data_IF_572085280003
#
_entry.id   IF_572085280003
#
_cell.length_a   1.000
_cell.length_b   1.000
_cell.length_c   1.000
_cell.angle_alpha   90.00
_cell.angle_beta   90.00
_cell.angle_gamma   90.00
#
_symmetry.space_group_name_H-M   'P 1'
#
loop_
_entity.id
_entity.type
_entity.pdbx_description
1 polymer ?
#
# COMPACT_ATOMS: atom_id res chain seq x y z
N UNK A 1 3.40 -18.79 0.84
CA UNK A 1 3.82 -17.44 1.12
C UNK A 1 5.15 -17.05 1.49
N UNK A 2 5.91 -16.66 1.03
CA UNK A 2 7.01 -16.66 1.49
C UNK A 2 7.57 -15.13 2.37
N UNK A 3 6.80 -14.14 1.83
CA UNK A 3 6.98 -12.27 1.74
C UNK A 3 5.51 -11.87 2.02
N UNK A 4 5.63 -10.82 3.03
CA UNK A 4 4.35 -10.39 2.80
C UNK A 4 5.03 -8.72 2.48
N UNK A 5 4.43 -8.30 0.93
CA UNK A 5 4.46 -6.69 1.22
C UNK A 5 2.69 -5.84 1.79
N UNK A 6 2.39 -5.04 2.62
CA UNK A 6 1.65 -4.59 3.18
C UNK A 6 2.08 -2.94 2.62
N UNK A 7 0.74 -1.97 2.14
CA UNK A 7 0.85 -0.55 2.52
C UNK A 7 -0.28 0.05 3.32
N UNK A 8 -0.22 0.66 3.57
CA UNK A 8 -1.61 1.90 4.18
C UNK A 8 -0.76 3.39 4.35
N UNK A 9 -1.92 3.98 4.35
CA UNK A 9 -1.93 5.52 4.58
C UNK A 9 -3.13 5.73 5.74
N UNK A 10 -3.92 4.71 6.37
CA UNK A 10 -5.01 5.05 7.30
C UNK A 10 -4.42 4.35 8.81
N UNK A 11 -3.34 4.85 8.85
CA UNK A 11 -2.46 5.03 10.79
C UNK A 11 -1.52 4.43 10.59
N UNK A 12 -0.97 4.01 11.37
CA UNK A 12 0.26 3.82 12.05
C UNK A 12 0.16 2.65 13.16
N UNK A 13 1.14 2.14 13.66
CA UNK A 13 1.40 0.99 14.78
C UNK A 13 2.63 0.47 14.69
N UNK A 14 2.86 -0.12 16.09
CA UNK A 14 4.08 -0.95 16.10
C UNK A 14 3.62 -1.64 17.47
N UNK A 15 3.83 -3.29 16.85
CA UNK A 15 3.77 -3.78 15.97
C UNK A 15 2.73 -3.45 14.69
N UNK A 16 3.23 -3.27 13.47
CA UNK A 16 2.53 -2.76 12.28
C UNK A 16 1.34 -3.79 11.80
N UNK A 17 0.98 -2.90 10.62
CA UNK A 17 -0.40 -3.70 9.87
C UNK A 17 0.08 -5.01 9.28
N UNK A 18 1.14 -5.46 8.94
CA UNK A 18 1.90 -6.01 8.39
C UNK A 18 2.06 -7.52 9.23
N UNK A 19 2.39 -7.23 10.55
CA UNK A 19 2.26 -8.13 11.65
C UNK A 19 1.33 -9.03 12.17
N UNK A 20 0.05 -7.52 12.36
CA UNK A 20 -1.27 -8.18 12.47
C UNK A 20 -1.96 -9.38 11.50
N UNK A 21 -1.67 -8.53 10.16
CA UNK A 21 -2.16 -9.66 9.33
C UNK A 21 -1.61 -10.88 8.67
N UNK A 22 -0.30 -10.85 9.36
CA UNK A 22 0.09 -12.58 9.34
C UNK A 22 -0.10 -13.43 10.47
N UNK A 23 -0.67 -12.49 11.60
CA UNK A 23 -1.07 -13.32 12.84
C UNK A 23 -2.83 -13.45 12.21
N UNK A 24 -3.40 -12.78 11.91
CA UNK A 24 -4.74 -12.90 11.35
C UNK A 24 -5.29 -14.07 10.33
N UNK A 25 -3.78 -14.09 9.19
CA UNK A 25 -3.67 -15.46 8.02
C UNK A 25 -3.00 -16.17 8.85
N UNK A 26 -2.53 -16.30 9.74
CA UNK A 26 -1.68 -17.89 10.09
C UNK A 26 -0.49 -18.03 9.46
N UNK A 27 0.35 -16.96 9.08
CA UNK A 27 1.38 -17.09 7.93
C UNK A 27 2.49 -17.82 8.73
N UNK A 28 3.20 -18.12 8.27
CA UNK A 28 4.69 -18.87 8.49
C UNK A 28 4.83 -17.50 9.49
N UNK A 29 5.69 -17.93 11.19
CA UNK A 29 6.60 -16.70 11.56
C UNK A 29 7.71 -15.76 11.11
N UNK A 30 8.63 -16.65 10.26
CA UNK A 30 9.70 -16.32 9.56
C UNK A 30 9.18 -15.86 8.22
N UNK A 31 7.89 -15.46 7.90
CA UNK A 31 7.35 -14.38 6.34
C UNK A 31 7.98 -13.21 6.66
N UNK A 32 9.32 -12.89 5.63
CA UNK A 32 9.59 -11.63 5.35
C UNK A 32 8.82 -10.68 5.13
N UNK A 33 8.71 -9.66 5.88
CA UNK A 33 8.00 -8.53 5.63
C UNK A 33 8.56 -7.21 5.27
N UNK A 34 7.63 -6.57 4.83
CA UNK A 34 7.98 -4.85 3.93
C UNK A 34 6.64 -4.09 4.41
N UNK A 35 6.67 -3.54 5.23
CA UNK A 35 5.93 -2.59 5.72
C UNK A 35 5.77 -1.27 5.01
N UNK A 36 4.94 -0.63 4.11
CA UNK A 36 4.78 0.49 3.24
C UNK A 36 4.09 1.61 4.10
N UNK A 37 3.86 2.74 4.90
CA UNK A 37 3.43 3.15 5.81
C UNK A 37 2.70 4.83 5.14
N UNK A 38 2.62 5.48 4.98
CA UNK A 38 1.95 7.07 4.50
C UNK A 38 2.05 7.51 3.48
N UNK A 39 2.37 6.28 2.04
CA UNK A 39 2.75 6.78 0.63
C UNK A 39 1.73 7.09 -0.33
N UNK A 40 1.00 7.05 0.51
CA UNK A 40 -0.61 7.70 -0.07
C UNK A 40 -0.97 7.14 -1.59
N UNK A 41 -1.46 7.67 -2.90
CA UNK A 41 -2.29 7.00 -3.76
C UNK A 41 -1.40 6.26 -4.65
N UNK A 42 -0.05 6.69 -4.91
CA UNK A 42 0.97 5.78 -5.31
C UNK A 42 1.64 4.42 -4.96
N UNK A 43 0.75 4.30 -3.57
CA UNK A 43 1.79 3.11 -3.55
C UNK A 43 1.26 1.64 -4.10
N UNK A 44 0.25 1.37 -4.20
CA UNK A 44 -0.26 0.44 -5.39
C UNK A 44 0.88 -0.17 -5.98
N UNK A 45 1.34 1.20 -7.00
CA UNK A 45 2.61 0.83 -7.92
C UNK A 45 3.82 0.46 -7.27
N UNK A 46 3.86 1.37 -5.84
CA UNK A 46 4.63 0.53 -5.34
C UNK A 46 5.39 -0.60 -4.82
N UNK A 47 3.98 -0.91 -4.41
CA UNK A 47 4.04 -2.69 -3.77
C UNK A 47 4.23 -3.95 -4.88
N UNK A 48 3.86 -3.65 -5.87
CA UNK A 48 3.77 -4.16 -6.98
C UNK A 48 5.77 -4.42 -7.19
N UNK A 49 6.61 -2.46 -7.79
CA UNK A 49 7.29 -2.75 -8.14
C UNK A 49 8.33 -3.88 -6.99
N UNK A 50 8.48 -3.18 -5.66
CA UNK A 50 8.61 -3.94 -4.25
C UNK A 50 8.17 -5.77 -4.45
N UNK A 51 7.54 -6.03 -5.34
CA UNK A 51 7.19 -7.79 -4.86
C UNK A 51 8.06 -8.09 -6.30
N UNK A 52 8.06 -7.54 -7.18
CA UNK A 52 8.18 -8.10 -8.52
C UNK A 52 9.84 -8.36 -7.94
N UNK A 53 10.92 -7.34 -7.83
CA UNK A 53 12.16 -7.34 -7.32
C UNK A 53 12.10 -8.60 -6.11
N UNK A 54 11.63 -8.84 -5.51
CA UNK A 54 11.38 -9.91 -4.32
C UNK A 54 11.35 -11.42 -4.75
N UNK A 55 10.36 -10.93 -5.77
CA UNK A 55 9.58 -12.26 -6.31
C UNK A 55 10.67 -13.23 -7.47
N UNK A 56 11.43 -12.25 -8.11
CA UNK A 56 12.83 -12.42 -9.14
C UNK A 56 13.34 -13.16 -8.77
N UNK A 57 14.10 -12.17 -7.26
CA UNK A 57 15.51 -12.43 -6.65
C UNK A 57 15.41 -13.37 -5.77
N UNK A 58 14.28 -14.20 -5.42
CA UNK A 58 14.19 -15.68 -4.55
C UNK A 58 13.46 -16.34 -5.01
N UNK A 59 13.85 -17.27 -5.84
CA UNK A 59 13.97 -18.60 -6.50
C UNK A 59 12.49 -19.54 -5.42
N UNK A 60 11.68 -19.45 -6.46
CA UNK A 60 10.28 -20.34 -5.22
C UNK A 60 9.68 -18.67 -4.81
N UNK A 61 9.49 -18.44 -4.37
CA UNK A 61 9.27 -17.27 -4.04
C UNK A 61 7.69 -16.74 -4.19
N UNK A 62 6.83 -16.67 -3.06
CA UNK A 62 5.32 -16.00 -3.34
C UNK A 62 4.79 -14.96 -2.39
N UNK A 63 5.25 -13.96 -3.05
CA UNK A 63 5.01 -12.67 -2.42
C UNK A 63 3.76 -12.33 -2.50
N UNK A 64 2.74 -12.38 -0.81
CA UNK A 64 1.51 -11.66 -0.97
C UNK A 64 1.28 -10.27 -0.53
N UNK A 65 0.94 -9.62 -1.77
CA UNK A 65 0.94 -7.71 -1.35
C UNK A 65 -0.27 -7.70 -1.42
N UNK A 66 -0.50 -6.82 -0.05
CA UNK A 66 -2.02 -6.15 0.51
C UNK A 66 -1.77 -4.63 0.38
N UNK A 67 -2.88 -3.67 0.29
CA UNK A 67 -3.01 -2.70 0.43
C UNK A 67 -4.77 -2.46 0.93
N UNK A 68 -4.68 -1.50 1.91
CA UNK A 68 -6.04 -1.17 2.65
C UNK A 68 -6.02 -0.48 3.84
N UNK A 69 -6.83 0.37 2.97
CA UNK A 69 -7.21 1.91 3.06
C UNK A 69 -8.37 2.36 4.11
N UNK A 70 -8.88 2.93 5.04
CA UNK A 70 -10.01 3.00 5.46
C UNK A 70 -9.62 5.03 5.81
N UNK A 71 -10.81 5.35 5.44
CA UNK A 71 -11.16 6.95 5.91
C UNK A 71 -11.17 7.55 7.46
N UNK A 72 -10.67 7.07 8.40
CA UNK A 72 -10.82 6.86 9.81
C UNK A 72 -10.01 7.95 10.12
N UNK A 73 -9.03 8.04 9.71
CA UNK A 73 -7.90 9.21 10.18
C UNK A 73 -8.05 10.16 9.12
N UNK A 74 -8.64 10.50 8.07
CA UNK A 74 -9.00 11.62 7.51
C UNK A 74 -10.37 12.10 7.22
N UNK A 75 -11.39 11.35 8.14
CA UNK A 75 -13.08 12.24 7.74
C UNK A 75 -12.67 13.21 8.67
N UNK A 76 -13.03 14.20 8.56
CA UNK A 76 -13.74 15.25 9.12
C UNK A 76 -14.78 16.39 8.84
N UNK A 77 -15.62 16.96 9.86
CA UNK A 77 -16.35 18.20 9.90
C UNK A 77 -16.05 19.03 8.81
N UNK A 78 -16.95 19.42 7.59
CA UNK A 78 -16.44 20.46 6.97
C UNK A 78 -16.60 21.84 7.46
N UNK A 79 -15.27 22.39 6.58
CA UNK A 79 -15.09 23.94 6.85
C UNK A 79 -14.93 24.66 5.27
N UNK A 80 -15.50 26.07 5.19
CA UNK A 80 -15.52 26.91 4.39
C UNK A 80 -14.24 27.47 4.11
N UNK A 81 -13.25 27.60 4.93
CA UNK A 81 -11.64 28.18 5.10
C UNK A 81 -10.68 26.73 4.18
N UNK A 82 -11.09 25.78 4.06
CA UNK A 82 -10.38 24.33 3.88
C UNK A 82 -11.00 23.40 2.71
N UNK A 83 -11.39 23.70 1.29
CA UNK A 83 -11.80 23.79 0.30
C UNK A 83 -11.42 22.02 0.08
N UNK A 84 -10.23 22.09 -0.41
CA UNK A 84 -9.30 21.18 -0.58
C UNK A 84 -9.97 19.66 0.44
N UNK A 85 -9.91 19.75 1.90
CA UNK A 85 -10.72 18.82 2.53
C UNK A 85 -12.47 18.81 2.61
N UNK A 86 -12.67 19.34 1.85
CA UNK A 86 -14.07 19.10 1.11
C UNK A 86 -14.07 18.22 -0.20
N UNK A 87 -13.11 18.89 -1.11
CA UNK A 87 -12.86 17.50 -2.31
C UNK A 87 -12.38 15.93 -1.42
N UNK A 88 -11.83 15.89 -1.12
CA UNK A 88 -10.89 14.55 -0.16
C UNK A 88 -12.26 14.13 0.43
N UNK A 89 -13.03 14.20 1.20
CA UNK A 89 -13.99 14.08 2.12
C UNK A 89 -15.34 13.91 1.01
N UNK A 90 -15.17 13.97 -0.17
CA UNK A 90 -16.07 13.62 -1.25
C UNK A 90 -15.49 12.50 -2.06
N UNK A 91 -14.13 12.12 -1.97
CA UNK A 91 -14.16 11.47 -2.54
C UNK A 91 -13.20 10.42 -2.42
N UNK A 92 -12.69 10.07 -0.92
CA UNK A 92 -12.35 9.15 -0.17
C UNK A 92 -12.95 8.08 0.32
N UNK A 93 -13.07 6.91 -0.31
CA UNK A 93 -13.82 5.81 0.49
C UNK A 93 -12.67 4.59 1.00
N UNK A 94 -13.58 3.56 1.65
CA UNK A 94 -12.45 2.98 2.33
C UNK A 94 -12.26 1.67 1.23
N UNK A 95 -11.37 0.63 1.71
CA UNK A 95 -10.87 -0.54 0.34
C UNK A 95 -9.56 -1.11 0.58
N UNK A 96 -9.81 -2.69 0.51
CA UNK A 96 -8.63 -3.55 0.55
C UNK A 96 -8.71 -4.30 -1.13
N UNK A 97 -7.19 -4.74 -1.36
CA UNK A 97 -6.96 -5.38 -2.14
C UNK A 97 -5.88 -5.90 -2.04
N UNK A 98 -5.74 -7.45 -2.52
CA UNK A 98 -4.30 -7.91 -2.46
C UNK A 98 -4.34 -9.32 -3.48
N UNK A 99 -3.24 -9.53 -4.02
CA UNK A 99 -2.39 -9.86 -5.34
C UNK A 99 -1.58 -10.87 -4.44
N UNK A 100 -0.77 -12.12 -5.36
CA UNK A 100 -0.07 -12.99 -5.03
C UNK A 100 1.40 -13.01 -6.52
N UNK A 101 2.26 -12.48 -6.08
CA UNK A 101 3.17 -12.16 -7.03
C UNK A 101 4.57 -13.28 -6.49
N UNK A 102 4.94 -13.54 -8.06
CA UNK A 102 6.04 -14.95 -8.17
C UNK A 102 6.35 -14.75 -9.18
N UNK A 103 7.64 -15.39 -9.22
CA UNK A 103 8.44 -16.18 -10.26
C UNK A 103 8.56 -17.22 -10.89
N UNK A 104 8.62 -17.85 -11.97
CA UNK A 104 8.42 -19.11 -12.58
C UNK A 104 6.94 -20.10 -12.19
N UNK A 105 6.02 -19.52 -12.83
CA UNK A 105 4.92 -20.13 -11.70
C UNK A 105 4.43 -21.98 -12.33
N UNK A 106 4.54 -22.63 -11.12
CA UNK A 106 3.76 -23.83 -11.43
C UNK A 106 2.81 -24.02 -12.44
N UNK A 107 2.91 -24.38 -13.40
CA UNK A 107 1.81 -24.13 -14.68
C UNK A 107 0.19 -25.55 -13.96
N UNK A 108 1.09 -26.81 -13.40
CA UNK A 108 -0.50 -27.50 -13.12
C UNK A 108 -1.39 -26.91 -11.59
N UNK A 109 -0.59 -25.82 -10.66
CA UNK A 109 -1.23 -25.44 -10.02
C UNK A 109 -1.80 -24.09 -9.78
N UNK A 110 -0.81 -22.90 -10.42
CA UNK A 110 -1.06 -21.82 -10.74
C UNK A 110 -1.16 -21.49 -11.93
N UNK A 111 -2.57 -20.46 -12.14
CA UNK A 111 -2.53 -20.06 -13.31
C UNK A 111 -2.11 -17.86 -13.21
N UNK A 112 -1.17 -18.05 -14.49
CA UNK A 112 -0.65 -16.64 -14.42
C UNK A 112 -1.60 -15.70 -14.77
N UNK A 113 -2.32 -14.42 -14.27
CA UNK A 113 -3.34 -13.40 -14.87
C UNK A 113 -2.54 -12.30 -15.62
N UNK A 114 -0.93 -12.00 -15.02
CA UNK A 114 -0.45 -10.95 -15.85
C UNK A 114 0.91 -11.15 -15.37
N UNK A 115 1.98 -10.65 -16.40
CA UNK A 115 3.22 -10.25 -16.27
C UNK A 115 3.66 -9.19 -15.88
N UNK A 116 4.29 -8.72 -14.62
CA UNK A 116 5.09 -7.65 -14.20
C UNK A 116 6.28 -7.44 -15.68
N UNK A 117 6.35 -6.55 -16.64
CA UNK A 117 7.37 -6.53 -17.19
C UNK A 117 8.47 -5.47 -16.58
N UNK A 118 8.15 -4.27 -16.36
CA UNK A 118 9.08 -3.40 -15.84
C UNK A 118 8.22 -2.91 -14.92
N UNK A 119 8.85 -2.05 -14.03
CA UNK A 119 8.43 -1.02 -12.64
C UNK A 119 9.34 0.43 -12.51
N UNK A 120 8.58 1.50 -12.93
CA UNK A 120 9.46 3.02 -12.90
C UNK A 120 8.76 3.83 -11.73
N UNK A 121 9.65 4.76 -11.44
CA UNK A 121 8.79 5.88 -11.09
C UNK A 121 9.63 7.01 -10.99
N UNK A 122 9.26 8.34 -11.38
CA UNK A 122 9.65 9.47 -11.38
C UNK A 122 9.05 10.30 -10.39
N UNK A 123 9.85 11.77 -10.49
CA UNK A 123 9.53 13.00 -9.40
C UNK A 123 8.98 14.19 -10.63
N UNK A 124 7.99 14.67 -11.11
CA UNK A 124 7.53 15.50 -12.05
C UNK A 124 8.25 16.89 -11.43
N UNK A 125 9.05 17.45 -12.54
CA UNK A 125 9.15 18.86 -12.48
C UNK A 125 8.56 20.14 -11.88
N UNK A 126 9.09 20.89 -11.17
CA UNK A 126 8.04 22.09 -10.61
C UNK A 126 6.56 21.61 -10.12
N UNK A 127 6.75 20.32 -9.00
CA UNK A 127 5.62 19.78 -8.46
C UNK A 127 5.59 20.12 -7.41
N UNK A 128 6.22 20.59 -6.65
CA UNK A 128 6.64 20.46 -5.05
C UNK A 128 5.85 21.56 -4.53
N UNK A 129 5.31 20.28 -3.62
CA UNK A 129 4.26 21.04 -2.77
C UNK A 129 2.83 20.42 -3.55
N UNK A 130 2.63 20.40 -4.47
CA UNK A 130 1.16 20.27 -4.81
C UNK A 130 0.29 19.20 -4.29
N UNK A 131 0.56 18.24 -3.85
CA UNK A 131 0.13 17.32 -2.76
C UNK A 131 0.79 17.24 -1.50
N UNK A 132 0.48 17.91 -0.62
CA UNK A 132 1.14 17.50 1.13
C UNK A 132 0.02 16.88 2.38
N UNK A 133 0.76 15.45 2.55
CA UNK A 133 -0.38 14.94 3.70
C UNK A 133 0.64 15.18 5.27
N UNK A 134 0.08 15.88 5.87
CA UNK A 134 -0.17 15.93 7.10
C UNK A 134 -0.65 15.03 8.39
N UNK A 135 0.33 14.15 9.34
CA UNK A 135 -0.36 13.38 9.80
C UNK A 135 0.03 14.74 10.94
N UNK A 136 -1.59 14.98 12.12
CA UNK A 136 -1.16 15.80 13.01
C UNK A 136 -1.90 15.31 14.24
N UNK A 137 -2.36 16.22 15.32
CA UNK A 137 -3.46 15.71 16.41
C UNK A 137 -4.80 15.34 15.96
N UNK A 138 -5.23 16.20 14.91
CA UNK A 138 -6.55 16.05 14.21
C UNK A 138 -6.79 14.91 13.08
N UNK A 139 -5.84 14.15 13.16
CA UNK A 139 -5.55 13.43 11.71
C UNK A 139 -4.66 13.63 10.38
N UNK A 140 -4.92 12.87 9.01
CA UNK A 140 -4.46 13.30 8.50
C UNK A 140 -5.13 14.57 7.48
N UNK A 141 -4.19 15.30 7.70
CA UNK A 141 -4.77 16.49 6.76
C UNK A 141 -4.08 16.83 5.53
N UNK A 142 -5.04 16.97 4.24
CA UNK A 142 -4.16 16.83 2.88
C UNK A 142 -4.33 18.12 2.28
N UNK A 143 -3.58 19.05 1.85
CA UNK A 143 -3.56 20.27 0.85
C UNK A 143 -3.08 19.61 -0.52
N UNK A 144 -4.07 20.21 -1.36
CA UNK A 144 -4.25 19.68 -2.83
C UNK A 144 -3.90 21.13 -3.21
#
# INVERSE_FOLDING_TARGET
ITHLVFCTTSGVDMPGADYQLTKMLGLHPSVRRVMLYQQGCFAGGTVLRVAKDLAENNRGARVLVVCSEITAVTFRGPCDTQLDSMVGQALFGDGAAAVVVGADPDVLVERPLFQLVSASQTILPDTDGFIKGHLREVGLTFHL
#
